data_IF_367042484777
#
_entry.id   IF_367042484777
#
_cell.length_a   1.000
_cell.length_b   1.000
_cell.length_c   1.000
_cell.angle_alpha   90.00
_cell.angle_beta   90.00
_cell.angle_gamma   90.00
#
_symmetry.space_group_name_H-M   'P 1'
#
loop_
_entity.id
_entity.type
_entity.pdbx_description
1 polymer ?
#
# COMPACT_ATOMS: atom_id res chain seq x y z
N UNK A 1 -19.45 -3.99 -5.02
CA UNK A 1 -20.09 -3.12 -4.37
C UNK A 1 -19.38 -2.79 -3.23
N UNK A 2 -19.23 -3.47 -1.23
CA UNK A 2 -18.76 -3.11 -0.50
C UNK A 2 -17.20 -2.55 -0.61
N UNK A 3 -16.32 -3.54 -1.85
CA UNK A 3 -14.25 -3.11 -1.97
C UNK A 3 -14.76 -1.62 -2.00
N UNK A 4 -15.89 -1.40 -3.83
CA UNK A 4 -15.05 0.38 -3.96
C UNK A 4 -15.74 1.25 -2.95
N UNK A 5 -16.39 0.53 -2.05
CA UNK A 5 -17.35 1.48 -0.81
C UNK A 5 -15.67 2.13 0.30
N UNK A 6 -15.23 1.01 0.38
CA UNK A 6 -13.70 0.90 1.46
C UNK A 6 -13.11 1.41 1.02
N UNK A 7 -12.36 1.22 -0.48
CA UNK A 7 -11.39 2.30 -1.44
C UNK A 7 -11.67 3.69 -1.09
N UNK A 8 -13.03 3.98 -1.27
CA UNK A 8 -13.67 5.49 -1.73
C UNK A 8 -13.17 6.02 -0.07
N UNK A 9 -13.80 5.19 0.86
CA UNK A 9 -13.58 6.14 2.47
C UNK A 9 -12.13 6.10 2.85
N UNK A 10 -11.05 5.01 2.47
CA UNK A 10 -9.84 5.27 2.42
C UNK A 10 -9.22 6.81 1.95
N UNK A 11 -9.75 6.69 0.65
CA UNK A 11 -9.39 8.16 0.04
C UNK A 11 -9.36 9.33 0.51
N UNK A 12 -10.78 9.51 0.81
CA UNK A 12 -11.93 10.23 1.55
C UNK A 12 -10.81 10.79 2.56
N UNK A 13 -10.52 9.66 3.57
CA UNK A 13 -9.92 10.03 4.72
C UNK A 13 -8.13 10.33 4.71
N UNK A 14 -7.79 10.03 4.02
CA UNK A 14 -6.55 10.59 3.14
C UNK A 14 -6.50 12.31 2.92
N UNK A 15 -7.55 12.19 2.43
CA UNK A 15 -7.34 14.01 1.99
C UNK A 15 -8.07 14.75 2.83
N UNK A 16 -9.12 14.06 3.78
CA UNK A 16 -9.22 14.69 5.27
C UNK A 16 -7.90 15.35 6.13
N UNK A 17 -7.14 14.27 6.11
CA UNK A 17 -5.75 14.25 6.99
C UNK A 17 -4.93 15.00 5.75
N UNK A 18 -4.33 14.89 5.21
CA UNK A 18 -3.65 16.16 4.24
C UNK A 18 -4.27 17.44 4.99
N UNK A 19 -5.94 17.66 4.18
CA UNK A 19 -6.30 18.90 4.35
C UNK A 19 -6.64 19.35 5.91
N UNK A 20 -5.64 18.80 6.67
CA UNK A 20 -5.56 19.37 8.38
C UNK A 20 -4.57 19.52 8.48
N UNK A 21 -3.31 19.26 7.78
CA UNK A 21 -2.60 19.54 7.95
C UNK A 21 -1.55 18.08 9.21
N UNK A 22 -2.14 16.88 9.42
CA UNK A 22 -1.76 15.88 10.11
C UNK A 22 -0.75 15.04 9.58
N UNK A 23 -1.10 14.60 8.15
CA UNK A 23 -0.72 13.76 7.08
C UNK A 23 -0.12 14.69 6.22
N UNK A 24 1.36 13.87 5.94
CA UNK A 24 2.47 14.96 5.11
C UNK A 24 2.77 14.21 3.67
N UNK A 25 2.01 14.45 2.71
CA UNK A 25 1.97 13.28 1.58
C UNK A 25 3.58 13.94 0.46
N UNK A 26 4.08 15.31 0.95
CA UNK A 26 4.90 15.71 0.07
C UNK A 26 6.30 17.05 1.18
N UNK A 27 7.10 16.60 0.81
CA UNK A 27 8.11 17.29 1.15
C UNK A 27 8.84 17.96 0.38
N UNK A 28 9.35 19.27 0.61
CA UNK A 28 10.64 19.98 -0.05
C UNK A 28 11.72 19.38 -0.56
N UNK A 29 12.51 18.60 0.13
CA UNK A 29 13.53 17.95 0.46
C UNK A 29 13.60 16.92 1.73
N UNK A 30 14.69 16.41 1.50
CA UNK A 30 15.51 14.99 2.48
C UNK A 30 15.43 15.06 3.53
N UNK A 31 16.30 16.93 4.19
CA UNK A 31 16.20 16.85 5.64
C UNK A 31 14.76 17.21 6.27
N UNK A 32 13.63 17.72 5.15
CA UNK A 32 12.53 18.13 5.98
C UNK A 32 11.88 16.80 5.85
N UNK A 33 12.29 15.54 5.18
CA UNK A 33 11.29 14.25 5.18
C UNK A 33 11.92 13.54 6.83
N UNK A 34 13.50 13.83 6.74
CA UNK A 34 14.49 12.88 7.85
C UNK A 34 13.49 13.46 9.20
N UNK A 35 13.11 15.01 9.18
CA UNK A 35 12.80 15.59 10.25
C UNK A 35 11.07 15.02 10.89
N UNK A 36 10.44 14.55 9.79
CA UNK A 36 8.89 14.02 10.04
C UNK A 36 8.96 12.57 10.54
N UNK A 37 8.27 12.82 11.38
CA UNK A 37 8.17 11.17 12.09
C UNK A 37 7.24 10.29 10.93
N UNK A 38 7.81 9.28 11.05
CA UNK A 38 7.62 8.09 10.09
C UNK A 38 5.74 7.60 10.23
N UNK A 39 4.75 7.63 11.41
CA UNK A 39 3.43 7.73 11.22
C UNK A 39 3.07 8.57 11.02
N UNK A 40 3.47 9.98 10.59
CA UNK A 40 2.76 11.49 9.77
C UNK A 40 2.97 10.99 8.41
N UNK A 41 3.98 10.41 8.43
CA UNK A 41 4.04 10.70 6.80
C UNK A 41 2.54 9.96 5.71
N UNK A 42 2.22 9.93 4.59
CA UNK A 42 1.37 9.36 3.70
C UNK A 42 1.69 9.25 2.49
N UNK A 43 1.12 8.61 1.92
CA UNK A 43 1.71 8.62 0.18
C UNK A 43 0.25 8.16 -1.05
N UNK A 44 -0.04 9.23 -1.24
CA UNK A 44 -1.16 9.19 -2.64
C UNK A 44 -1.05 8.08 -3.50
N UNK A 45 0.31 7.83 -3.92
CA UNK A 45 0.64 6.89 -5.10
C UNK A 45 -0.19 5.39 -3.77
N UNK A 46 0.45 4.84 -3.00
CA UNK A 46 -0.55 3.80 -2.60
C UNK A 46 -1.67 4.09 -2.27
N UNK A 47 -2.26 4.78 -2.39
CA UNK A 47 -3.82 5.59 -2.38
C UNK A 47 -4.29 4.92 -3.37
N UNK A 48 -3.92 4.85 -4.49
CA UNK A 48 -4.77 4.75 -6.22
C UNK A 48 -5.29 3.08 -5.53
N UNK A 49 -6.69 3.49 -6.97
CA UNK A 49 -7.64 2.20 -6.51
C UNK A 49 -7.06 1.05 -6.88
N UNK A 50 -5.93 0.60 -7.89
CA UNK A 50 -5.20 -0.53 -8.17
C UNK A 50 -4.84 -0.71 -7.21
N UNK A 51 -3.72 -0.07 -6.48
CA UNK A 51 -2.89 -0.47 -5.18
C UNK A 51 -3.64 -0.88 -4.18
N UNK A 52 -4.47 -0.13 -3.97
CA UNK A 52 -5.33 -0.93 -2.34
C UNK A 52 -6.02 -2.11 -3.12
N UNK A 53 -6.21 -2.36 -3.93
CA UNK A 53 -7.06 -3.75 -4.39
C UNK A 53 -5.74 -4.78 -4.20
N UNK A 54 -4.39 -4.31 -5.05
CA UNK A 54 -3.48 -5.02 -4.88
C UNK A 54 -2.99 -5.46 -3.08
N UNK A 55 -2.87 -4.79 -2.18
CA UNK A 55 -2.46 -4.27 -0.92
C UNK A 55 -3.85 -5.37 -0.19
N UNK A 56 -4.82 -5.34 -0.59
CA UNK A 56 -5.80 -5.75 0.25
C UNK A 56 -5.32 -7.92 -0.14
N UNK A 57 -5.17 -7.87 -1.36
CA UNK A 57 -4.66 -9.31 -1.84
C UNK A 57 -3.93 -10.27 -1.12
N UNK A 58 -2.79 -9.03 -0.59
CA UNK A 58 -2.30 -9.61 0.24
C UNK A 58 -2.32 -10.73 1.44
N UNK A 59 -3.77 -10.01 2.00
CA UNK A 59 -3.94 -10.56 3.40
C UNK A 59 -4.08 -12.14 3.12
N UNK A 60 -4.38 -12.76 1.92
CA UNK A 60 -4.79 -14.04 1.60
C UNK A 60 -2.93 -14.63 1.01
N UNK A 61 -2.20 -13.87 1.32
CA UNK A 61 -0.60 -14.53 1.02
C UNK A 61 -0.20 -15.89 1.96
N UNK A 62 0.33 -16.48 2.06
CA UNK A 62 0.44 -17.70 2.81
C UNK A 62 1.71 -17.46 3.52
N UNK A 63 2.29 -16.39 3.66
CA UNK A 63 3.84 -15.66 4.55
C UNK A 63 2.48 -14.78 5.13
N UNK A 64 2.02 -14.28 4.87
CA UNK A 64 0.90 -12.86 6.01
C UNK A 64 0.22 -14.02 6.54
N UNK A 65 -0.65 -14.77 6.31
CA UNK A 65 -1.06 -15.52 6.55
C UNK A 65 -0.99 -16.20 8.11
N UNK A 66 0.83 -16.81 7.72
CA UNK A 66 1.24 -17.73 8.43
C UNK A 66 1.80 -16.43 9.64
N UNK A 67 1.88 -15.46 9.72
CA UNK A 67 2.06 -14.19 10.33
C UNK A 67 1.20 -13.73 11.08
N UNK A 68 0.10 -13.91 10.80
CA UNK A 68 -1.25 -13.78 11.47
C UNK A 68 -1.77 -14.88 12.92
N UNK A 69 -1.74 -16.10 11.79
CA UNK A 69 -2.07 -17.31 12.72
C UNK A 69 -0.78 -17.03 13.75
N UNK A 70 0.20 -16.65 13.49
CA UNK A 70 1.33 -16.91 14.51
C UNK A 70 0.74 -15.88 15.76
N UNK A 71 0.27 -14.65 15.54
CA UNK A 71 -0.42 -13.95 16.37
C UNK A 71 -1.36 -14.40 17.13
N UNK A 72 -2.20 -15.42 17.00
CA UNK A 72 -3.29 -15.92 17.16
C UNK A 72 -2.74 -17.34 18.68
N UNK A 73 -1.94 -18.21 18.17
CA UNK A 73 -1.24 -18.93 18.50
C UNK A 73 -0.66 -18.57 19.67
N UNK A 74 0.18 -17.10 20.02
CA UNK A 74 0.59 -16.30 20.66
C UNK A 74 -0.52 -15.79 21.69
N UNK A 75 -1.50 -15.14 21.26
CA UNK A 75 -2.98 -14.62 22.31
C UNK A 75 -3.31 -16.07 22.98
N UNK A 76 -3.53 -17.01 22.37
CA UNK A 76 -4.22 -18.31 22.76
C UNK A 76 -3.38 -19.01 24.27
N UNK A 77 -2.25 -19.06 23.80
CA UNK A 77 -0.95 -19.51 24.59
C UNK A 77 -1.16 -18.91 26.17
N UNK A 78 -1.01 -17.43 25.98
CA UNK A 78 -1.50 -16.38 27.22
C UNK A 78 -2.77 -15.98 27.90
N UNK A 79 -3.87 -16.94 27.13
CA UNK A 79 -5.11 -17.00 28.14
C UNK A 79 -5.77 -15.76 27.70
N UNK A 80 -5.78 -15.39 26.19
CA UNK A 80 -6.21 -14.14 25.64
C UNK A 80 -7.95 -14.40 24.89
N UNK A 81 -7.77 -16.30 24.22
CA UNK A 81 -8.93 -16.11 24.05
C UNK A 81 -9.93 -17.09 24.18
N UNK A 82 -11.06 -17.29 23.88
CA UNK A 82 -12.05 -18.45 24.42
C UNK A 82 -11.86 -19.84 24.16
N UNK A 83 -11.97 -20.66 24.99
CA UNK A 83 -12.03 -22.08 25.66
C UNK A 83 -13.17 -22.68 24.01
N UNK A 84 -12.87 -22.34 23.30
CA UNK A 84 -13.73 -23.10 22.09
C UNK A 84 -13.10 -23.49 21.10
N UNK A 85 -13.78 -24.22 20.38
CA UNK A 85 -12.83 -25.00 18.86
C UNK A 85 -12.62 -23.88 17.62
N UNK A 86 -13.45 -22.75 17.75
CA UNK A 86 -13.41 -21.70 17.15
C UNK A 86 -13.10 -20.42 18.39
N UNK A 87 -11.70 -20.07 18.55
CA UNK A 87 -10.93 -19.23 19.65
C UNK A 87 -11.58 -17.61 18.62
N UNK A 88 -12.22 -17.27 19.93
CA UNK A 88 -12.51 -15.41 19.41
C UNK A 88 -11.49 -15.02 20.65
N UNK A 89 -10.62 -13.53 20.65
CA UNK A 89 -9.96 -12.64 21.16
C UNK A 89 -10.58 -12.14 21.90
N UNK A 90 -10.46 -12.40 23.40
CA UNK A 90 -10.85 -10.96 24.42
C UNK A 90 -10.31 -10.06 24.52
N UNK A 91 -11.61 -9.06 24.53
CA UNK A 91 -11.04 -7.61 24.99
C UNK A 91 -9.60 -7.71 25.95
N UNK A 92 -9.51 -7.83 26.97
CA UNK A 92 -8.14 -7.63 27.34
C UNK A 92 -7.42 -8.44 27.00
N UNK A 93 -7.50 -9.15 25.64
CA UNK A 93 -5.93 -9.65 25.05
C UNK A 93 -6.01 -8.89 24.03
N UNK A 94 -6.59 -8.02 23.14
CA UNK A 94 -6.73 -7.09 22.39
C UNK A 94 -5.94 -6.10 22.60
N UNK A 95 -6.68 -5.24 24.13
CA UNK A 95 -5.95 -3.85 24.91
C UNK A 95 -4.45 -4.76 25.15
N UNK A 96 -4.05 -5.84 25.51
CA UNK A 96 -2.89 -5.97 26.03
C UNK A 96 -2.05 -6.31 24.47
N UNK A 97 -2.43 -6.54 23.44
CA UNK A 97 -1.94 -6.51 22.35
C UNK A 97 -1.24 -5.53 21.47
N UNK A 98 -2.24 -4.57 21.34
CA UNK A 98 -2.67 -3.36 20.34
C UNK A 98 -1.56 -2.03 21.41
N UNK A 99 -1.85 -2.01 22.68
CA UNK A 99 -1.25 -0.64 23.82
C UNK A 99 0.23 -0.99 23.31
N UNK A 100 1.11 -2.46 23.09
CA UNK A 100 2.14 -3.29 23.10
C UNK A 100 2.51 -2.37 21.45
N UNK A 101 1.84 -2.54 20.40
CA UNK A 101 1.81 -2.01 18.92
C UNK A 101 2.57 -0.20 19.68
N UNK A 102 1.25 -0.06 19.77
CA UNK A 102 1.74 1.51 20.04
C UNK A 102 3.02 1.92 21.43
N UNK A 103 3.85 1.18 21.84
CA UNK A 103 5.11 1.34 22.74
C UNK A 103 5.98 1.23 21.93
N UNK A 104 5.84 0.29 20.75
CA UNK A 104 6.79 0.04 19.82
C UNK A 104 6.96 1.01 18.81
N UNK A 105 6.01 1.31 18.17
CA UNK A 105 5.36 2.29 16.69
C UNK A 105 5.91 4.07 17.13
N UNK A 106 5.49 4.17 18.24
CA UNK A 106 5.55 5.49 18.42
C UNK A 106 6.22 5.72 20.18
N UNK A 107 7.54 6.53 19.64
CA UNK A 107 8.26 7.40 20.26
C UNK A 107 7.97 7.79 21.26
N UNK A 108 6.98 8.55 21.10
CA UNK A 108 6.24 9.61 22.10
C UNK A 108 4.87 8.78 22.76
N UNK A 109 4.97 7.85 23.16
CA UNK A 109 3.66 6.80 23.83
C UNK A 109 3.13 7.35 25.12
N UNK A 110 1.46 7.56 24.92
CA UNK A 110 0.80 8.40 26.32
C UNK A 110 0.14 7.44 26.52
N UNK A 111 -0.05 6.71 27.55
CA UNK A 111 -0.40 5.10 27.88
C UNK A 111 -2.44 5.51 28.21
N UNK A 112 -2.16 7.35 28.73
CA UNK A 112 -3.48 7.15 28.70
C UNK A 112 -4.55 7.47 27.04
N UNK A 113 -3.73 8.23 26.32
CA UNK A 113 -4.50 8.58 24.46
C UNK A 113 -4.44 6.97 24.56
N UNK A 114 -2.95 6.41 24.16
CA UNK A 114 -2.93 4.60 23.14
C UNK A 114 -4.23 3.68 24.00
N UNK A 115 -4.75 4.37 25.65
CA UNK A 115 -5.50 3.15 25.84
C UNK A 115 -7.01 3.82 25.25
N UNK A 116 -7.75 5.09 25.01
CA UNK A 116 -8.47 5.44 24.49
C UNK A 116 -8.43 5.25 23.16
N UNK A 117 -7.47 5.04 22.21
CA UNK A 117 -7.74 4.74 20.86
C UNK A 117 -8.07 3.56 20.89
N UNK A 118 -6.98 2.47 21.82
CA UNK A 118 -7.20 1.35 21.90
C UNK A 118 -8.85 0.81 22.17
N UNK A 119 -9.02 1.85 22.59
CA UNK A 119 -10.70 1.11 23.17
C UNK A 119 -12.00 1.76 21.88
N UNK A 120 -11.80 2.32 21.61
CA UNK A 120 -12.51 2.89 20.38
C UNK A 120 -12.15 1.95 19.23
N UNK A 121 -10.75 1.50 19.04
CA UNK A 121 -10.34 0.52 17.44
C UNK A 121 -11.08 -0.88 17.70
N UNK A 122 -11.21 -1.11 19.08
CA UNK A 122 -11.57 -2.32 19.96
C UNK A 122 -13.37 -2.20 19.36
N UNK A 123 -14.30 -1.81 19.56
CA UNK A 123 -15.47 -1.28 18.76
C UNK A 123 -15.26 -1.05 17.31
N UNK A 124 -14.43 -0.22 16.78
CA UNK A 124 -14.52 0.04 15.25
C UNK A 124 -14.44 -1.37 14.09
N UNK A 125 -13.08 -2.15 15.04
CA UNK A 125 -12.97 -3.49 14.32
C UNK A 125 -14.14 -4.35 14.36
N UNK A 126 -15.21 -4.66 15.84
CA UNK A 126 -15.76 -5.54 15.96
C UNK A 126 -17.07 -5.26 15.10
N UNK A 127 -17.49 -3.97 15.15
CA UNK A 127 -18.09 -4.06 14.16
C UNK A 127 -19.39 -4.41 14.49
N UNK A 128 -20.38 -5.40 13.06
CA UNK A 128 -21.43 -5.91 12.98
C UNK A 128 -20.98 -7.01 14.23
N UNK A 129 -20.02 -7.57 14.46
CA UNK A 129 -19.74 -8.54 15.70
C UNK A 129 -19.99 -8.40 16.63
N UNK A 130 -20.24 -6.99 16.76
CA UNK A 130 -20.51 -6.19 18.41
C UNK A 130 -21.86 -7.07 19.27
N UNK A 131 -21.14 -7.66 20.39
CA UNK A 131 -22.03 -8.80 20.93
C UNK A 131 -22.17 -10.16 21.16
N UNK A 132 -21.17 -10.50 20.56
CA UNK A 132 -20.21 -11.91 20.47
C UNK A 132 -19.40 -11.75 21.63
N UNK A 133 -19.37 -13.24 22.01
CA UNK A 133 -18.48 -13.53 23.56
C UNK A 133 -17.06 -13.00 23.36
N UNK A 134 -16.35 -12.57 21.82
CA UNK A 134 -15.07 -12.03 21.63
C UNK A 134 -15.09 -11.56 20.33
N UNK A 135 -14.24 -11.34 19.71
CA UNK A 135 -13.36 -10.89 18.48
C UNK A 135 -13.08 -12.11 17.47
N UNK A 136 -14.09 -12.34 16.40
CA UNK A 136 -13.73 -13.72 16.02
C UNK A 136 -12.66 -13.53 15.10
N UNK A 137 -11.38 -14.68 14.93
CA UNK A 137 -10.50 -14.54 14.13
C UNK A 137 -9.84 -13.92 13.16
N UNK A 138 -10.90 -13.67 12.04
CA UNK A 138 -11.04 -13.64 11.43
C UNK A 138 -11.30 -11.77 10.81
N UNK A 139 -11.68 -11.01 12.21
CA UNK A 139 -11.73 -9.77 12.49
C UNK A 139 -10.95 -9.44 13.29
N UNK A 140 -9.84 -10.37 13.78
CA UNK A 140 -8.64 -10.06 14.72
C UNK A 140 -7.57 -9.75 13.62
N UNK A 141 -7.71 -10.79 12.59
CA UNK A 141 -6.44 -10.92 11.44
C UNK A 141 -6.60 -9.55 10.74
N UNK A 142 -7.89 -8.83 10.77
CA UNK A 142 -8.44 -8.13 9.00
C UNK A 142 -7.90 -6.86 10.24
N UNK A 143 -7.74 -6.65 11.71
CA UNK A 143 -7.30 -5.34 12.34
C UNK A 143 -5.54 -5.49 12.30
N UNK A 144 -5.20 -7.13 12.61
CA UNK A 144 -3.40 -7.01 12.51
C UNK A 144 -2.97 -6.47 10.83
N UNK A 145 -4.04 -7.15 9.79
CA UNK A 145 -3.28 -6.83 8.23
C UNK A 145 -3.54 -5.34 8.24
N UNK A 146 -4.60 -4.24 8.41
CA UNK A 146 -4.45 -3.44 8.16
C UNK A 146 -3.97 -2.36 9.19
N UNK A 147 -3.06 -2.45 10.40
CA UNK A 147 -2.33 -2.05 10.72
C UNK A 147 -0.57 -2.63 10.15
N UNK A 148 -0.46 -3.23 9.61
CA UNK A 148 0.70 -3.76 8.57
C UNK A 148 0.85 -2.89 7.97
N UNK A 149 -0.66 -2.77 7.27
CA UNK A 149 -1.08 -2.12 5.95
C UNK A 149 -0.70 -0.61 5.83
N UNK A 150 -0.96 0.40 7.13
CA UNK A 150 -0.98 1.32 7.30
C UNK A 150 0.53 1.36 7.84
N UNK A 151 1.56 0.73 8.23
CA UNK A 151 3.02 1.06 8.63
C UNK A 151 4.07 0.10 7.56
N UNK A 152 3.53 -0.73 6.92
CA UNK A 152 4.73 -1.09 5.47
C UNK A 152 4.63 -0.16 4.49
N UNK A 153 5.91 -0.14 3.71
CA UNK A 153 6.02 0.92 2.50
C UNK A 153 6.07 0.75 1.40
N UNK A 154 5.53 -0.87 1.32
CA UNK A 154 5.57 -0.84 -0.23
C UNK A 154 4.42 -2.87 0.10
N UNK A 155 3.86 -2.97 -1.09
CA UNK A 155 3.04 -3.70 -1.90
C UNK A 155 3.75 -5.10 -1.65
N UNK A 156 4.30 -5.56 -1.28
CA UNK A 156 5.07 -6.60 -1.08
C UNK A 156 4.82 -7.70 0.64
N UNK A 157 4.30 -8.79 0.06
CA UNK A 157 3.96 -9.74 0.94
C UNK A 157 5.33 -9.97 2.00
N UNK A 158 6.25 -10.84 1.64
CA UNK A 158 7.15 -10.47 2.43
C UNK A 158 7.26 -9.09 3.77
N UNK A 159 6.97 -8.25 3.01
CA UNK A 159 7.38 -6.96 3.99
C UNK A 159 6.22 -6.54 5.04
N UNK A 160 5.18 -7.17 4.71
CA UNK A 160 4.28 -7.16 5.57
C UNK A 160 4.14 -8.42 6.89
N UNK A 161 4.64 -9.98 6.14
CA UNK A 161 4.97 -11.19 6.82
C UNK A 161 6.06 -10.78 7.84
N UNK A 162 7.16 -9.64 7.51
CA UNK A 162 7.93 -9.43 8.29
C UNK A 162 7.81 -8.82 9.52
N UNK A 163 7.13 -7.40 9.08
CA UNK A 163 6.60 -6.85 10.01
C UNK A 163 5.73 -7.12 11.72
N UNK A 164 4.73 -7.87 11.14
CA UNK A 164 4.08 -8.26 11.77
C UNK A 164 4.36 -9.69 12.71
N UNK A 165 5.68 -10.23 12.15
CA UNK A 165 6.33 -11.42 12.61
C UNK A 165 7.36 -10.57 14.02
N UNK A 166 7.98 -9.07 13.50
CA UNK A 166 9.23 -8.28 14.20
C UNK A 166 8.40 -7.90 15.63
N UNK A 167 6.82 -7.54 15.22
CA UNK A 167 5.83 -7.04 16.37
C UNK A 167 5.74 -8.05 17.37
N UNK A 168 5.49 -9.26 16.82
CA UNK A 168 5.74 -10.45 17.70
C UNK A 168 6.55 -10.85 18.93
N UNK A 169 8.13 -10.71 17.89
CA UNK A 169 9.26 -10.87 18.77
C UNK A 169 9.61 -9.95 19.30
N UNK A 170 9.15 -8.81 19.36
CA UNK A 170 9.39 -7.52 20.38
C UNK A 170 8.15 -8.09 21.56
N UNK A 171 6.84 -8.55 21.50
CA UNK A 171 6.23 -8.52 22.45
C UNK A 171 6.10 -9.91 23.18
N UNK A 172 6.62 -10.85 22.77
CA UNK A 172 6.84 -11.99 23.58
C UNK A 172 8.24 -12.05 24.40
N UNK A 173 8.76 -13.05 25.38
CA UNK A 173 9.65 -13.35 25.68
C UNK A 173 10.14 -14.78 25.11
N UNK A 174 11.37 -15.65 25.43
CA UNK A 174 12.02 -16.30 25.00
C UNK A 174 10.84 -17.49 24.90
N UNK A 175 9.59 -17.75 26.18
CA UNK A 175 8.94 -18.65 26.62
C UNK A 175 7.72 -18.64 26.05
N UNK A 176 7.28 -17.54 25.15
CA UNK A 176 6.19 -17.44 23.87
C UNK A 176 5.16 -16.55 24.83
N UNK A 177 5.79 -16.45 25.94
CA UNK A 177 4.59 -14.79 27.02
C UNK A 177 4.80 -13.89 26.55
N UNK A 178 3.75 -12.87 26.45
CA UNK A 178 3.96 -11.70 26.45
C UNK A 178 4.16 -10.85 27.38
N UNK A 179 5.40 -10.06 27.17
CA UNK A 179 6.19 -9.41 28.18
C UNK A 179 5.75 -8.32 28.53
N UNK A 180 5.76 -7.94 29.71
CA UNK A 180 5.10 -6.56 30.20
C UNK A 180 5.30 -5.73 29.61
N UNK A 181 4.22 -4.43 29.87
CA UNK A 181 3.99 -3.25 28.94
C UNK A 181 5.34 -2.40 29.21
N UNK A 182 5.70 -2.15 30.23
CA UNK A 182 5.90 -1.90 30.94
C UNK A 182 7.83 -1.74 30.22
N UNK A 183 8.55 -2.87 29.57
CA UNK A 183 9.22 -3.86 29.53
C UNK A 183 9.34 -3.18 27.90
N UNK A 184 8.65 -3.22 27.56
CA UNK A 184 8.07 -3.05 25.61
C UNK A 184 8.56 -1.35 25.94
N UNK A 185 9.77 -0.94 24.71
CA UNK A 185 10.26 0.26 24.50
C UNK A 185 9.87 0.31 22.42
N UNK A 186 9.93 1.54 22.85
CA UNK A 186 10.31 1.75 21.16
C UNK A 186 10.90 1.47 20.30
N UNK A 187 11.14 0.80 19.24
CA UNK A 187 12.25 0.14 18.27
C UNK A 187 12.18 1.12 17.20
N UNK A 188 13.55 1.97 17.72
CA UNK A 188 13.76 3.05 17.17
C UNK A 188 14.71 2.19 15.24
N UNK A 189 14.94 0.88 15.70
CA UNK A 189 15.82 0.16 14.53
C UNK A 189 14.49 -0.13 13.84
N UNK A 190 13.41 -0.83 13.49
CA UNK A 190 12.42 -0.42 13.13
C UNK A 190 11.67 0.42 12.51
N UNK A 191 11.66 2.38 13.17
CA UNK A 191 10.83 2.57 12.79
C UNK A 191 12.25 3.41 11.53
N UNK A 192 13.82 3.41 11.70
CA UNK A 192 14.73 3.57 10.34
C UNK A 192 14.61 2.77 9.40
N UNK A 193 14.20 1.42 9.48
CA UNK A 193 14.12 0.26 8.37
C UNK A 193 13.14 0.29 7.99
N UNK A 194 11.88 1.21 8.26
CA UNK A 194 10.51 1.60 7.69
C UNK A 194 10.95 2.69 6.80
N UNK A 195 11.24 3.44 7.50
CA UNK A 195 11.38 4.84 7.15
C UNK A 195 12.39 4.99 5.47
N UNK A 196 13.52 3.78 5.94
CA UNK A 196 14.44 3.63 5.01
C UNK A 196 13.60 2.45 3.46
N UNK A 197 13.06 2.07 3.92
CA UNK A 197 11.78 1.53 3.04
C UNK A 197 11.31 2.16 2.09
N UNK A 198 10.29 3.21 2.42
CA UNK A 198 9.45 4.08 2.08
C UNK A 198 9.95 4.75 1.08
N UNK A 199 11.49 4.86 1.35
CA UNK A 199 12.24 6.20 0.77
C UNK A 199 12.75 5.01 -0.69
N UNK A 200 13.29 3.95 -0.12
CA UNK A 200 13.43 2.86 -1.75
C UNK A 200 12.20 2.91 -2.22
N UNK A 201 11.23 2.67 -1.86
CA UNK A 201 9.80 2.46 -2.56
C UNK A 201 9.29 3.38 -3.20
N UNK A 202 9.57 4.86 -2.96
CA UNK A 202 9.06 5.94 -3.76
C UNK A 202 10.02 6.04 -5.08
N UNK A 203 11.57 5.75 -4.52
CA UNK A 203 12.77 6.12 -6.04
C UNK A 203 12.31 4.98 -6.91
N UNK A 204 11.62 3.60 -6.61
CA UNK A 204 11.42 2.25 -7.01
C UNK A 204 10.27 3.21 -8.29
N UNK A 205 9.37 3.73 -8.04
CA UNK A 205 8.17 4.34 -8.35
C UNK A 205 8.29 5.29 -9.11
N UNK A 206 9.04 6.35 -8.66
CA UNK A 206 9.71 8.09 -9.85
C UNK A 206 10.44 6.81 -11.07
N UNK A 207 11.38 5.80 -10.46
CA UNK A 207 12.02 5.11 -12.10
C UNK A 207 11.02 4.26 -12.50
N UNK A 208 9.90 3.93 -12.54
CA UNK A 208 8.66 3.06 -13.22
C UNK A 208 7.98 4.07 -13.99
N UNK A 209 7.39 5.07 -12.95
CA UNK A 209 6.66 6.37 -14.03
C UNK A 209 8.03 6.81 -15.28
N UNK A 210 9.33 7.31 -14.76
CA UNK A 210 9.91 7.63 -15.76
C UNK A 210 10.26 6.54 -17.07
N UNK A 211 10.38 5.58 -16.53
CA UNK A 211 10.75 4.82 -17.55
C UNK A 211 9.26 4.38 -18.51
N UNK A 212 7.73 4.67 -17.85
CA UNK A 212 6.31 4.71 -18.68
C UNK A 212 6.26 5.69 -19.13
N UNK A 213 6.68 6.92 -19.10
CA UNK A 213 6.89 8.37 -19.90
C UNK A 213 7.50 8.07 -21.39
N UNK A 214 8.79 7.59 -20.47
CA UNK A 214 9.61 7.57 -21.88
C UNK A 214 9.04 6.58 -22.83
N UNK A 215 8.62 5.43 -22.85
CA UNK A 215 8.00 4.36 -23.31
C UNK A 215 6.61 4.88 -24.50
N UNK A 216 6.10 5.76 -23.52
CA UNK A 216 4.56 6.22 -24.47
C UNK A 216 5.43 7.78 -24.78
N UNK A 217 6.47 8.77 -24.80
CA UNK A 217 6.77 9.25 -25.48
C UNK A 217 7.65 8.67 -26.74
N UNK A 218 8.07 7.30 -26.66
CA UNK A 218 8.80 6.32 -27.69
C UNK A 218 7.50 5.82 -28.69
N UNK A 219 6.64 4.92 -28.03
CA UNK A 219 5.60 4.66 -28.69
C UNK A 219 5.07 6.02 -29.84
N UNK A 220 4.12 7.25 -29.34
CA UNK A 220 3.98 9.13 -29.90
C UNK A 220 5.05 8.92 -30.95
N UNK A 221 6.31 8.92 -31.15
CA UNK A 221 7.32 9.48 -31.85
C UNK A 221 7.19 8.23 -33.07
N UNK A 222 6.92 7.36 -32.79
CA UNK A 222 7.22 6.35 -33.83
C UNK A 222 5.55 5.99 -34.89
N UNK A 223 4.59 6.45 -33.94
CA UNK A 223 3.16 6.86 -34.44
C UNK A 223 3.10 7.78 -35.32
N UNK A 224 3.95 8.82 -35.26
CA UNK A 224 4.39 10.15 -35.83
C UNK A 224 5.00 9.97 -37.15
N UNK A 225 5.89 9.42 -36.87
CA UNK A 225 7.22 8.39 -38.25
C UNK A 225 6.59 7.57 -39.44
N UNK A 226 5.81 7.17 -38.61
CA UNK A 226 4.55 6.05 -39.51
C UNK A 226 3.54 7.03 -40.07
N UNK A 227 3.01 7.96 -39.67
CA UNK A 227 2.07 9.25 -40.24
C UNK A 227 2.53 9.78 -41.54
N UNK A 228 4.04 10.19 -41.06
CA UNK A 228 4.91 10.96 -41.80
C UNK A 228 5.29 10.54 -43.16
N UNK A 229 5.55 9.04 -43.33
CA UNK A 229 5.84 8.41 -44.28
C UNK A 229 4.89 8.16 -44.96
N UNK A 230 3.38 7.82 -44.43
CA UNK A 230 2.06 7.56 -45.12
C UNK A 230 2.24 8.67 -46.09
N UNK A 231 2.12 9.78 -45.29
CA UNK A 231 1.93 11.57 -46.23
C UNK A 231 2.38 11.78 -47.09
N UNK A 232 3.97 11.42 -47.16
CA UNK A 232 4.87 10.99 -48.17
C UNK A 232 4.73 10.24 -49.08
N UNK A 233 4.12 8.64 -48.91
CA UNK A 233 3.58 7.39 -49.67
C UNK A 233 2.48 8.47 -50.89
N UNK A 234 1.79 8.73 -49.98
CA UNK A 234 0.39 10.11 -50.79
C UNK A 234 0.32 10.62 -51.74
N UNK A 235 1.52 11.81 -51.07
CA UNK A 235 2.30 13.26 -52.00
C UNK A 235 2.96 12.03 -53.35
N UNK A 236 3.94 11.40 -53.27
CA UNK A 236 4.88 10.49 -54.12
C UNK A 236 3.44 10.07 -55.50
N UNK A 237 2.43 9.17 -55.09
CA UNK A 237 0.91 9.01 -55.68
C UNK A 237 0.61 10.60 -56.51
N UNK A 238 0.33 11.02 -55.71
CA UNK A 238 -0.32 12.25 -56.61
C UNK A 238 0.44 12.98 -57.45
N UNK A 239 1.91 13.38 -57.10
CA UNK A 239 2.73 14.06 -58.02
C UNK A 239 3.06 12.61 -59.59
N UNK A 240 2.80 11.63 -59.24
CA UNK A 240 3.04 10.12 -60.05
C UNK A 240 1.64 10.52 -60.82
N UNK A 241 0.33 10.86 -60.33
CA UNK A 241 -0.70 10.74 -61.31
C UNK A 241 -0.58 11.70 -62.12
N UNK A 242 -0.26 12.57 -61.50
CA UNK A 242 -0.10 14.23 -62.19
C UNK A 242 1.03 13.99 -62.85
N UNK A 243 1.98 13.71 -63.41
CA UNK A 243 2.88 13.78 -64.63
C UNK A 243 2.44 12.88 -65.54
N UNK A 244 1.86 11.86 -65.30
CA UNK A 244 1.19 11.01 -66.02
C UNK A 244 -0.07 11.20 -66.59
N UNK A 245 -0.68 12.40 -65.70
CA UNK A 245 -1.74 13.11 -67.09
C UNK A 245 -0.65 13.89 -68.23
N UNK A 246 -0.01 14.85 -67.28
CA UNK A 246 0.98 15.40 -68.12
C UNK A 246 1.46 15.07 -69.68
N UNK A 247 1.98 13.56 -69.58
CA UNK A 247 2.79 13.53 -70.73
C UNK A 247 1.47 13.36 -71.72
N UNK A 248 2.07 13.98 -72.82
CA UNK A 248 1.50 14.50 -74.16
C UNK A 248 1.24 13.19 -74.80
N UNK A 249 -0.09 12.80 -75.29
CA UNK A 249 -0.41 11.67 -76.19
C UNK A 249 0.43 12.09 -77.41
N UNK A 250 1.50 11.37 -77.45
CA UNK A 250 2.67 11.57 -78.98
C UNK A 250 1.36 10.54 -79.71
N UNK A 251 0.28 11.40 -80.53
CA UNK A 251 -0.02 10.91 -81.84
C UNK A 251 1.13 9.93 -82.64
N UNK A 252 1.19 9.19 -82.83
CA UNK A 252 1.50 8.07 -83.53
C UNK A 252 0.78 8.42 -85.30
N UNK A 253 1.26 9.76 -85.61
CA UNK A 253 1.04 9.90 -87.02
C UNK A 253 1.92 8.74 -87.66
N UNK A 254 1.09 7.21 -88.30
CA UNK A 254 1.45 6.35 -89.35
C UNK A 254 1.06 6.72 -90.88
N UNK A 255 1.98 7.60 -91.53
CA UNK A 255 1.43 7.35 -92.99
C UNK A 255 2.23 6.60 -93.77
N UNK A 256 1.51 5.82 -94.73
CA UNK A 256 2.09 4.79 -95.25
C UNK A 256 1.44 3.28 -94.75
#
# INVERSE_FOLDING_TARGET
MVENRRIKKTQEALAAHVSSGRIIVQVDDEAELNSVAYWEQGSESLSKEDRLKRRRSLKSDEGVRAALHAWLVAAKANGFCTEAAEPALQKDGYHAIMLRFHKILLDDFDYTMAKAMVEKDWVDDLGDSNGSDGMPQEVFFSALFELADVWTPSIDAAVYAAFLRRLLTSCVDQNGNLRSLQSIKFDAALAVELAEGARLAALDEAKMESRSHLAEAKRRAVERRNGAIGIQAQRRRQIAAREDKERPLARLVTNW
#
